data_IF_579682561657
#
_entry.id   IF_579682561657
#
_cell.length_a   1.000
_cell.length_b   1.000
_cell.length_c   1.000
_cell.angle_alpha   90.00
_cell.angle_beta   90.00
_cell.angle_gamma   90.00
#
_symmetry.space_group_name_H-M   'P 1'
#
loop_
_entity.id
_entity.type
_entity.pdbx_description
1 polymer ?
#
# COMPACT_ATOMS: atom_id res chain seq x y z
N UNK A 1 -49.74 -21.33 41.33
CA UNK A 1 -50.08 -21.28 39.90
C UNK A 1 -48.54 -21.32 39.19
N UNK A 2 -48.53 -22.27 38.39
CA UNK A 2 -47.36 -22.49 37.57
C UNK A 2 -47.51 -21.87 36.53
N UNK A 3 -46.49 -20.94 35.55
CA UNK A 3 -45.99 -20.27 34.74
C UNK A 3 -44.73 -20.45 34.07
N UNK A 4 -44.04 -21.63 34.09
CA UNK A 4 -42.98 -21.76 32.88
C UNK A 4 -42.80 -20.53 31.41
N UNK A 5 -42.17 -19.89 31.31
CA UNK A 5 -41.47 -20.98 30.29
C UNK A 5 -40.18 -19.76 29.47
N UNK A 6 -38.74 -20.23 30.01
CA UNK A 6 -38.08 -20.51 28.82
C UNK A 6 -37.80 -19.63 27.55
N UNK A 7 -37.12 -18.73 27.30
CA UNK A 7 -36.24 -18.14 25.96
C UNK A 7 -35.15 -18.18 25.84
N UNK A 8 -33.87 -19.02 26.04
CA UNK A 8 -32.57 -18.53 25.92
C UNK A 8 -32.51 -18.15 24.50
N UNK A 9 -32.21 -17.42 23.80
CA UNK A 9 -31.54 -16.99 22.76
C UNK A 9 -30.05 -16.31 22.88
N UNK A 10 -28.91 -17.01 22.54
CA UNK A 10 -27.59 -16.59 21.93
C UNK A 10 -27.45 -15.56 21.87
N UNK A 11 -26.00 -15.97 22.48
CA UNK A 11 -24.67 -16.39 21.67
C UNK A 11 -24.02 -15.29 21.72
N UNK A 12 -22.44 -15.08 22.22
CA UNK A 12 -21.51 -14.19 22.14
C UNK A 12 -20.71 -15.88 21.53
N UNK A 13 -20.69 -14.93 19.79
CA UNK A 13 -20.20 -15.87 18.83
C UNK A 13 -19.82 -14.42 18.26
N UNK A 14 -17.92 -14.18 18.82
CA UNK A 14 -16.80 -13.80 18.04
C UNK A 14 -16.61 -14.46 17.19
N UNK A 15 -16.89 -14.10 15.54
CA UNK A 15 -16.62 -14.36 14.12
C UNK A 15 -14.69 -14.44 14.02
N UNK A 16 -14.59 -15.74 14.58
CA UNK A 16 -13.17 -15.63 13.81
C UNK A 16 -13.97 -16.75 13.19
N UNK A 17 -13.19 -16.64 11.99
CA UNK A 17 -13.66 -17.32 10.24
C UNK A 17 -12.75 -19.10 10.82
N UNK A 18 -13.48 -19.76 11.01
CA UNK A 18 -13.01 -21.55 11.32
C UNK A 18 -12.38 -21.53 9.95
N UNK A 19 -10.96 -21.70 10.05
CA UNK A 19 -9.72 -22.05 9.73
C UNK A 19 -10.02 -23.00 8.98
N UNK A 20 -10.62 -23.89 7.96
CA UNK A 20 -10.63 -24.98 7.28
C UNK A 20 -9.31 -25.90 8.24
N UNK A 21 -9.36 -26.67 8.78
CA UNK A 21 -8.09 -27.40 9.53
C UNK A 21 -7.49 -28.45 8.35
N UNK A 22 -6.30 -27.91 8.48
CA UNK A 22 -5.30 -28.81 7.90
C UNK A 22 -5.08 -29.59 6.41
N UNK A 23 -6.28 -29.90 5.83
CA UNK A 23 -6.29 -30.30 4.17
C UNK A 23 -5.23 -29.49 3.02
N UNK A 24 -4.64 -29.83 3.29
CA UNK A 24 -3.64 -30.00 1.72
C UNK A 24 -4.28 -29.46 0.36
N UNK A 25 -4.25 -28.54 0.18
CA UNK A 25 -5.01 -28.55 -1.39
C UNK A 25 -4.56 -29.63 -2.38
N UNK A 26 -5.46 -30.59 -2.92
CA UNK A 26 -4.97 -31.59 -3.65
C UNK A 26 -4.79 -31.52 -5.43
N UNK A 27 -5.30 -30.18 -5.79
CA UNK A 27 -5.70 -29.45 -6.95
C UNK A 27 -5.08 -28.21 -7.16
N UNK A 28 -4.71 -27.96 -8.09
CA UNK A 28 -4.20 -26.36 -8.52
C UNK A 28 -5.13 -25.09 -8.85
N UNK A 29 -6.95 -25.93 -8.59
CA UNK A 29 -8.03 -25.27 -8.83
C UNK A 29 -8.24 -24.80 -7.28
N UNK A 30 -7.92 -26.02 -6.23
CA UNK A 30 -8.18 -25.45 -5.09
C UNK A 30 -7.32 -24.29 -3.92
N UNK A 31 -5.79 -24.81 -4.59
CA UNK A 31 -4.64 -23.86 -4.45
C UNK A 31 -5.33 -22.37 -4.74
N UNK A 32 -5.45 -21.98 -5.96
CA UNK A 32 -5.63 -20.74 -6.81
C UNK A 32 -6.98 -19.94 -5.45
N UNK A 33 -8.36 -21.03 -5.14
CA UNK A 33 -9.31 -21.12 -4.32
C UNK A 33 -8.14 -19.85 -3.16
N UNK A 34 -7.48 -20.85 -2.22
CA UNK A 34 -7.16 -20.72 -1.04
C UNK A 34 -6.36 -18.96 -1.18
N UNK A 35 -5.66 -18.99 -1.87
CA UNK A 35 -4.84 -17.87 -2.53
C UNK A 35 -5.50 -16.69 -2.39
N UNK A 36 -6.81 -16.64 -2.95
CA UNK A 36 -7.62 -15.53 -3.59
C UNK A 36 -8.64 -15.34 -2.36
N UNK A 37 -9.02 -16.21 -0.93
CA UNK A 37 -9.68 -16.62 -0.01
C UNK A 37 -8.65 -15.82 0.96
N UNK A 38 -7.41 -15.69 0.87
CA UNK A 38 -6.33 -15.59 1.84
C UNK A 38 -5.78 -13.92 1.27
N UNK A 39 -6.01 -13.69 -0.23
CA UNK A 39 -5.69 -12.06 -0.66
C UNK A 39 -7.31 -11.20 0.26
N UNK A 40 -8.34 -12.00 0.05
CA UNK A 40 -9.33 -11.32 0.33
C UNK A 40 -9.68 -10.86 1.42
N UNK A 41 -9.45 -11.57 2.34
CA UNK A 41 -9.51 -11.77 4.44
C UNK A 41 -8.14 -10.69 4.52
N UNK A 42 -7.30 -10.60 3.60
CA UNK A 42 -5.61 -9.04 3.84
C UNK A 42 -6.72 -8.08 3.55
N UNK A 43 -7.19 -7.65 2.76
CA UNK A 43 -7.75 -6.78 1.88
C UNK A 43 -9.21 -6.15 3.04
N UNK A 44 -9.83 -6.97 3.69
CA UNK A 44 -10.44 -7.04 5.01
C UNK A 44 -10.20 -5.94 5.81
N UNK A 45 -9.07 -6.73 6.33
CA UNK A 45 -8.23 -6.79 7.32
C UNK A 45 -7.76 -5.10 6.93
N UNK A 46 -6.81 -5.01 5.98
CA UNK A 46 -6.60 -3.61 6.03
C UNK A 46 -7.55 -2.86 5.14
N UNK A 47 -8.41 -2.43 5.45
CA UNK A 47 -9.14 -1.26 4.54
C UNK A 47 -9.04 0.27 4.32
N UNK A 48 -7.80 0.23 5.07
CA UNK A 48 -7.18 1.29 4.28
C UNK A 48 -5.90 1.40 3.93
N UNK A 49 -5.86 0.73 3.12
CA UNK A 49 -4.21 0.69 1.71
C UNK A 49 -3.99 2.19 1.69
N UNK A 50 -3.19 2.83 1.93
CA UNK A 50 -2.60 3.87 2.04
C UNK A 50 -2.90 4.20 0.62
N UNK A 51 -3.35 5.18 -0.39
CA UNK A 51 -3.02 5.65 -1.21
C UNK A 51 -1.97 5.56 -2.38
N UNK A 52 -1.44 5.30 -3.00
CA UNK A 52 -0.75 4.70 -3.94
C UNK A 52 0.28 6.57 -4.63
N UNK A 53 1.37 6.42 -3.44
CA UNK A 53 1.58 7.85 -3.28
C UNK A 53 1.78 8.45 -5.05
N UNK A 54 1.34 9.32 -4.77
CA UNK A 54 1.40 10.49 -6.15
C UNK A 54 2.62 10.60 -6.48
N UNK A 55 2.86 10.40 -7.99
CA UNK A 55 4.24 10.73 -8.41
C UNK A 55 4.95 11.93 -8.48
N UNK A 56 6.19 11.95 -7.76
CA UNK A 56 6.50 13.12 -7.66
C UNK A 56 6.55 14.07 -9.30
N UNK A 57 6.34 15.24 -9.41
CA UNK A 57 6.64 16.30 -10.12
C UNK A 57 8.35 16.51 -10.23
N UNK A 58 8.68 16.50 -11.75
CA UNK A 58 9.60 16.59 -12.09
C UNK A 58 10.09 18.38 -11.63
N UNK A 59 11.62 19.03 -10.86
CA UNK A 59 11.90 20.20 -10.50
C UNK A 59 11.49 21.04 -11.80
N UNK A 60 11.35 22.21 -11.54
CA UNK A 60 11.20 22.86 -12.27
C UNK A 60 12.72 23.48 -13.24
N UNK A 61 12.90 23.75 -14.43
CA UNK A 61 13.94 24.50 -14.56
C UNK A 61 14.18 26.13 -13.95
N UNK A 62 14.80 26.24 -13.72
CA UNK A 62 15.08 27.87 -13.57
C UNK A 62 15.30 28.72 -14.93
N UNK A 63 15.08 30.18 -15.22
CA UNK A 63 15.31 30.89 -16.31
C UNK A 63 16.95 30.99 -16.35
N UNK A 64 17.31 31.39 -17.75
CA UNK A 64 18.38 31.99 -17.67
C UNK A 64 18.85 33.64 -17.00
N UNK A 65 17.52 34.02 -16.51
CA UNK A 65 17.88 35.47 -16.15
C UNK A 65 17.82 35.29 -14.51
N UNK A 66 17.80 33.78 -13.66
CA UNK A 66 17.90 33.67 -12.57
C UNK A 66 19.19 33.07 -11.83
N UNK A 67 20.06 33.00 -13.04
CA UNK A 67 21.52 33.09 -12.57
C UNK A 67 22.21 34.42 -12.46
N UNK A 68 22.52 35.20 -11.25
CA UNK A 68 22.95 36.33 -11.24
C UNK A 68 24.32 36.50 -12.43
N UNK A 69 25.01 35.04 -12.78
CA UNK A 69 26.41 35.15 -13.32
C UNK A 69 27.25 35.73 -12.78
N UNK A 70 27.08 36.10 -11.39
CA UNK A 70 28.91 36.65 -10.88
C UNK A 70 29.09 36.22 -9.87
N UNK A 71 29.00 34.86 -10.39
CA UNK A 71 29.77 33.44 -9.50
C UNK A 71 29.39 33.19 -7.96
N UNK A 72 28.35 33.53 -7.57
CA UNK A 72 27.80 33.01 -6.49
C UNK A 72 28.23 31.63 -6.15
N UNK A 73 28.40 31.39 -4.51
CA UNK A 73 28.96 29.90 -3.76
C UNK A 73 27.60 28.71 -4.41
N UNK A 74 26.77 29.27 -4.59
CA UNK A 74 25.22 28.23 -4.92
C UNK A 74 24.76 29.41 -6.16
N UNK A 75 24.85 28.31 -7.13
CA UNK A 75 23.71 29.00 -8.25
C UNK A 75 22.20 28.16 -8.19
N UNK A 76 21.66 29.17 -8.66
CA UNK A 76 20.13 28.55 -9.28
C UNK A 76 20.02 26.94 -10.21
N UNK A 77 21.55 26.96 -10.89
CA UNK A 77 21.35 25.20 -11.46
C UNK A 77 22.09 24.46 -10.46
N UNK A 78 23.17 24.37 -9.53
CA UNK A 78 23.11 23.73 -8.66
C UNK A 78 22.33 23.11 -8.28
N UNK A 79 20.92 24.00 -7.36
CA UNK A 79 20.02 23.57 -6.77
C UNK A 79 19.18 22.59 -7.47
N UNK A 80 18.69 23.10 -8.74
CA UNK A 80 18.21 22.65 -9.33
C UNK A 80 18.39 21.06 -10.02
N UNK A 81 20.03 21.10 -10.01
CA UNK A 81 20.52 19.45 -10.12
C UNK A 81 20.36 18.69 -9.25
N UNK A 82 20.77 19.00 -7.88
CA UNK A 82 20.48 18.34 -6.62
C UNK A 82 19.69 17.72 -6.88
N UNK A 83 18.23 18.54 -7.27
CA UNK A 83 16.84 18.62 -6.67
C UNK A 83 16.54 17.41 -7.80
N UNK A 84 17.13 17.50 -9.13
CA UNK A 84 16.92 16.31 -10.29
C UNK A 84 17.56 15.24 -10.37
N UNK A 85 18.53 15.30 -9.09
CA UNK A 85 19.17 14.30 -8.87
C UNK A 85 18.90 13.50 -8.48
N UNK A 86 17.74 13.70 -7.22
CA UNK A 86 16.84 13.54 -5.89
C UNK A 86 16.09 12.80 -6.47
N UNK A 87 15.33 13.24 -7.50
CA UNK A 87 13.52 12.85 -8.35
C UNK A 87 14.21 12.04 -8.79
N UNK A 88 15.30 11.76 -9.57
CA UNK A 88 15.33 10.70 -10.47
C UNK A 88 15.66 9.29 -9.49
N UNK A 89 16.68 9.34 -8.43
CA UNK A 89 16.86 8.39 -7.30
C UNK A 89 15.50 8.12 -6.97
N UNK A 90 14.43 8.72 -6.59
CA UNK A 90 13.52 8.41 -5.88
C UNK A 90 12.76 7.32 -7.10
N UNK A 91 12.31 7.99 -8.58
CA UNK A 91 12.22 6.92 -9.62
C UNK A 91 12.63 5.63 -9.70
N UNK A 92 14.16 5.89 -9.93
CA UNK A 92 14.69 4.31 -9.73
C UNK A 92 14.76 3.20 -8.41
N UNK A 93 14.47 4.21 -7.33
CA UNK A 93 13.69 2.86 -6.62
C UNK A 93 12.34 2.59 -6.44
N UNK A 94 11.27 3.60 -7.01
CA UNK A 94 10.03 3.32 -6.66
C UNK A 94 9.73 2.39 -8.10
N UNK A 95 10.16 1.93 -8.94
CA UNK A 95 10.27 1.60 -10.43
C UNK A 95 10.26 -0.38 -9.66
N UNK A 96 11.49 -0.50 -8.58
CA UNK A 96 11.81 -1.66 -7.99
C UNK A 96 10.95 -2.42 -7.37
N UNK A 97 10.18 -1.20 -6.64
CA UNK A 97 8.47 -1.60 -5.72
C UNK A 97 7.12 -2.00 -6.44
N UNK A 98 7.31 -2.16 -7.95
CA UNK A 98 6.01 -2.82 -8.38
C UNK A 98 6.21 -4.18 -8.90
N UNK A 99 6.83 -4.79 -8.55
CA UNK A 99 7.48 -5.94 -9.43
C UNK A 99 7.60 -7.20 -8.10
N UNK A 100 6.23 -7.16 -7.50
CA UNK A 100 6.02 -8.14 -6.30
C UNK A 100 4.88 -8.91 -6.26
#
# INVERSE_FOLDING_TARGET
MLKAQNHLASALDPVHPTGKEGRLPTSKRERRADFRAASDARRRLCPNRPPAQAEPSPPEKPLPGDCCGSGCVRCVWDIYYEELEAYNQMLASRSKGSQS
#
